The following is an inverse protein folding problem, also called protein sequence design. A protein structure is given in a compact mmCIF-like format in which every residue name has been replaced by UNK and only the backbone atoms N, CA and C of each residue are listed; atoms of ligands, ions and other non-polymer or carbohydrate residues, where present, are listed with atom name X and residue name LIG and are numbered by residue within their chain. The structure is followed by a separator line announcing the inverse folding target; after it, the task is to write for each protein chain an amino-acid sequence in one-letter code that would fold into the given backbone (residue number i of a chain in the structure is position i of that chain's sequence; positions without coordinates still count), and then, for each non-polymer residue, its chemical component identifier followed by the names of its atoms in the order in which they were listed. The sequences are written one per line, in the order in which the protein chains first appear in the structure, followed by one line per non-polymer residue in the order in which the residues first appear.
data_IF_349696507544
#
_entry.id   IF_349696507544
#
_cell.length_a   1.000
_cell.length_b   1.000
_cell.length_c   1.000
_cell.angle_alpha   90.00
_cell.angle_beta   90.00
_cell.angle_gamma   90.00
#
_symmetry.space_group_name_H-M   'P 1'
#
loop_
_entity.id
_entity.type
_entity.pdbx_description
1 polymer ?
#
# COMPACT_ATOMS: atom_id res chain seq x y z
N UNK A 1 -20.08 -1.34 -3.32
CA UNK A 1 -19.22 0.19 -3.35
C UNK A 1 -19.08 0.30 -4.78
N UNK A 2 -18.90 1.68 -5.24
CA UNK A 2 -19.23 2.30 -6.71
C UNK A 2 -18.03 2.14 -7.37
N UNK A 3 -17.25 1.54 -8.04
CA UNK A 3 -15.73 1.72 -8.54
C UNK A 3 -15.92 2.75 -10.15
N UNK A 4 -16.57 3.28 -10.67
CA UNK A 4 -17.09 3.53 -11.30
C UNK A 4 -16.96 5.12 -11.75
N UNK A 5 -17.15 5.68 -10.53
CA UNK A 5 -17.42 6.84 -9.98
C UNK A 5 -15.97 7.31 -9.33
N UNK A 6 -15.63 8.56 -9.64
CA UNK A 6 -14.27 9.54 -8.93
C UNK A 6 -14.97 9.68 -7.84
N UNK A 7 -13.67 9.54 -6.93
CA UNK A 7 -14.04 10.05 -5.56
C UNK A 7 -13.25 11.04 -4.41
N UNK A 8 -13.87 12.34 -4.08
CA UNK A 8 -12.99 13.28 -3.73
C UNK A 8 -13.35 13.25 -2.10
N UNK A 9 -12.28 13.83 -1.20
CA UNK A 9 -11.87 13.54 -0.21
C UNK A 9 -10.70 14.88 0.27
N UNK A 10 -11.32 15.74 1.44
CA UNK A 10 -9.88 15.65 2.07
C UNK A 10 -9.17 14.62 3.08
N UNK A 11 -8.17 14.79 2.59
CA UNK A 11 -6.75 13.20 3.52
C UNK A 11 -6.06 13.65 4.55
N UNK A 12 -6.55 14.99 5.05
CA UNK A 12 -5.46 16.12 5.88
C UNK A 12 -6.37 16.22 7.25
N UNK A 13 -5.81 15.99 8.83
CA UNK A 13 -7.19 16.52 9.58
C UNK A 13 -7.78 17.87 9.71
N UNK A 14 -8.79 17.66 10.20
CA UNK A 14 -9.86 18.94 10.22
C UNK A 14 -8.99 20.08 11.04
N UNK A 15 -9.16 21.70 10.49
CA UNK A 15 -8.71 22.91 11.49
C UNK A 15 -7.82 23.35 10.40
N UNK A 16 -7.72 24.26 11.28
CA UNK A 16 -6.82 25.60 10.61
C UNK A 16 -5.16 25.00 10.54
N UNK A 17 -4.44 25.03 9.35
CA UNK A 17 -3.35 24.77 9.68
C UNK A 17 -2.97 25.39 8.27
N UNK A 18 -1.40 25.16 8.17
CA UNK A 18 -0.30 25.84 6.80
C UNK A 18 -0.93 25.26 5.53
N UNK A 19 -1.35 23.91 5.58
CA UNK A 19 -1.75 23.36 4.42
C UNK A 19 -3.01 21.95 4.47
N UNK A 20 -4.03 21.85 3.82
CA UNK A 20 -4.60 20.67 3.38
C UNK A 20 -4.18 20.24 2.20
N UNK A 21 -4.92 18.49 2.37
CA UNK A 21 -4.35 18.09 1.57
C UNK A 21 -5.92 17.07 0.86
N UNK A 22 -6.17 17.99 -0.70
CA UNK A 22 -7.00 17.16 -1.33
C UNK A 22 -7.35 16.18 -2.05
N UNK A 23 -7.52 15.06 -2.03
CA UNK A 23 -7.34 13.68 -3.00
C UNK A 23 -8.56 13.41 -3.63
N UNK A 24 -7.98 13.49 -4.95
CA UNK A 24 -9.64 12.60 -6.24
C UNK A 24 -8.71 11.52 -6.39
N UNK A 25 -9.86 10.42 -6.57
CA UNK A 25 -9.68 9.29 -7.14
C UNK A 25 -10.83 8.78 -7.55
N UNK A 26 -9.78 8.07 -9.42
CA UNK A 26 -11.06 7.03 -10.14
C UNK A 26 -10.72 7.58 -11.72
N UNK A 27 -11.83 6.60 -12.48
CA UNK A 27 -11.68 7.10 -13.88
C UNK A 27 -11.59 8.12 -14.46
N UNK A 28 -12.05 9.58 -13.63
CA UNK A 28 -12.57 10.75 -14.31
C UNK A 28 -11.54 11.65 -13.57
N UNK A 29 -10.64 11.42 -12.26
CA UNK A 29 -9.66 12.01 -11.74
C UNK A 29 -8.99 13.26 -12.57
N UNK A 30 -7.96 12.23 -13.51
CA UNK A 30 -7.53 13.20 -14.23
C UNK A 30 -7.90 14.19 -15.57
N UNK A 31 -8.77 13.40 -15.81
CA UNK A 31 -9.52 14.27 -17.38
C UNK A 31 -10.25 15.16 -16.41
N UNK A 32 -11.24 15.61 -15.67
CA UNK A 32 -11.95 16.51 -15.00
C UNK A 32 -10.95 17.44 -14.30
N UNK A 33 -9.59 16.99 -13.58
CA UNK A 33 -8.85 18.27 -13.08
C UNK A 33 -8.02 18.87 -14.21
N UNK A 34 -7.66 18.01 -15.17
CA UNK A 34 -7.75 19.09 -16.71
C UNK A 34 -8.63 20.39 -17.07
N UNK A 35 -10.12 19.62 -17.08
CA UNK A 35 -10.80 20.81 -17.30
C UNK A 35 -10.85 21.53 -16.39
N UNK A 36 -10.57 21.82 -15.36
CA UNK A 36 -10.42 22.97 -14.46
C UNK A 36 -8.84 23.77 -14.67
N UNK A 37 -8.54 23.34 -15.80
CA UNK A 37 -7.28 24.17 -16.26
C UNK A 37 -5.94 23.98 -15.60
N UNK A 38 -6.24 22.69 -14.85
CA UNK A 38 -5.11 22.34 -13.89
C UNK A 38 -3.90 21.44 -14.48
N UNK A 39 -2.68 21.79 -14.55
CA UNK A 39 -1.52 21.39 -15.03
C UNK A 39 -0.61 20.38 -14.54
N UNK A 40 -0.84 19.01 -14.77
CA UNK A 40 -0.06 17.92 -13.82
C UNK A 40 0.76 17.21 -14.95
N UNK A 41 2.04 16.70 -14.49
CA UNK A 41 2.89 15.63 -15.02
C UNK A 41 2.77 14.43 -14.14
N UNK A 42 2.91 13.19 -14.31
CA UNK A 42 2.78 11.82 -13.48
C UNK A 42 4.22 11.83 -12.63
N UNK A 43 3.77 11.37 -11.53
CA UNK A 43 4.47 11.42 -10.76
C UNK A 43 5.64 12.23 -10.17
N UNK A 44 5.43 13.76 -10.63
CA UNK A 44 5.90 14.73 -10.33
C UNK A 44 4.76 16.08 -9.58
N UNK A 45 5.41 16.96 -8.64
CA UNK A 45 4.98 17.54 -8.01
C UNK A 45 5.04 19.15 -8.75
N UNK A 46 3.63 19.78 -9.46
CA UNK A 46 3.55 20.82 -9.96
C UNK A 46 3.21 21.90 -9.47
N UNK A 47 3.50 23.06 -8.64
CA UNK A 47 2.94 24.66 -8.51
C UNK A 47 2.03 25.15 -10.01
N UNK A 48 0.34 25.06 -8.97
CA UNK A 48 -0.76 25.49 -10.25
C UNK A 48 -1.22 26.52 -9.69
N UNK A 49 -2.47 26.82 -10.15
CA UNK A 49 -3.53 28.23 -9.61
C UNK A 49 -4.63 27.43 -9.69
N UNK A 50 -5.54 28.07 -9.02
CA UNK A 50 -7.10 27.46 -9.32
C UNK A 50 -7.66 28.62 -9.04
N UNK A 51 -8.56 28.37 -10.37
CA UNK A 51 -9.74 29.95 -9.53
C UNK A 51 -10.88 30.08 -9.26
N UNK A 52 -10.66 31.01 -8.24
CA UNK A 52 -11.71 30.80 -7.23
C UNK A 52 -12.52 32.13 -6.90
N UNK A 53 -13.67 32.26 -7.86
CA UNK A 53 -13.96 33.84 -7.81
C UNK A 53 -13.26 35.12 -8.87
N UNK A 54 -13.27 35.95 -8.21
CA UNK A 54 -12.08 37.43 -8.85
C UNK A 54 -10.30 36.84 -8.21
N UNK A 55 -10.27 35.97 -7.50
CA UNK A 55 -8.71 35.38 -6.84
C UNK A 55 -8.34 33.86 -7.74
N UNK A 56 -7.20 34.06 -7.51
CA UNK A 56 -6.19 33.05 -7.84
C UNK A 56 -5.26 32.04 -6.84
N UNK A 57 -5.85 30.50 -6.37
CA UNK A 57 -5.78 30.54 -5.48
C UNK A 57 -4.61 29.46 -5.91
N UNK A 58 -3.23 29.70 -5.21
CA UNK A 58 -1.83 28.49 -5.43
C UNK A 58 -1.72 27.58 -4.79
N UNK A 59 -1.58 26.25 -5.46
CA UNK A 59 -1.97 24.63 -5.27
C UNK A 59 -0.70 24.50 -5.60
N UNK A 60 -0.26 23.02 -4.89
CA UNK A 60 0.64 22.31 -5.22
C UNK A 60 -0.17 20.63 -6.01
N UNK A 61 -0.05 20.24 -6.82
CA UNK A 61 -0.55 19.28 -7.56
C UNK A 61 0.39 18.16 -7.83
N UNK A 62 0.26 16.61 -7.01
CA UNK A 62 0.82 15.60 -7.53
C UNK A 62 -0.04 14.32 -8.04
N UNK A 63 0.24 14.18 -9.16
CA UNK A 63 -0.40 13.27 -10.07
C UNK A 63 0.01 11.51 -9.92
N UNK A 64 -0.78 10.71 -9.81
CA UNK A 64 -0.43 9.21 -9.86
C UNK A 64 -1.51 8.27 -10.95
N UNK A 65 -0.69 7.69 -12.04
CA UNK A 65 -1.06 6.86 -12.79
C UNK A 65 -1.86 5.67 -12.14
N UNK A 66 -2.73 5.31 -12.81
CA UNK A 66 -3.54 4.05 -12.85
C UNK A 66 -1.94 2.99 -12.43
N UNK A 67 -2.30 1.98 -11.26
CA UNK A 67 -1.60 0.80 -11.21
C UNK A 67 -0.16 1.56 -10.44
N UNK A 68 -0.03 3.21 -10.03
CA UNK A 68 1.10 3.22 -9.62
C UNK A 68 0.73 4.20 -8.15
N UNK A 69 -0.76 4.38 -8.21
CA UNK A 69 -1.53 4.94 -6.95
C UNK A 69 -1.99 4.08 -5.66
N UNK A 70 -2.31 4.74 -4.51
CA UNK A 70 -2.34 4.01 -3.46
C UNK A 70 -3.92 2.90 -3.83
N UNK A 71 -4.74 3.91 -4.51
CA UNK A 71 -6.21 2.83 -5.18
C UNK A 71 -6.08 1.93 -6.44
N UNK A 72 -4.84 2.22 -6.69
CA UNK A 72 -4.53 1.30 -8.30
C UNK A 72 -5.34 2.08 -9.12
N UNK A 73 -6.26 3.18 -9.12
CA UNK A 73 -6.79 4.16 -9.77
C UNK A 73 -6.05 5.66 -10.63
N UNK A 74 -6.25 5.97 -11.50
CA UNK A 74 -5.73 7.01 -12.04
C UNK A 74 -6.29 8.26 -10.32
N UNK A 75 -4.91 8.91 -9.96
CA UNK A 75 -5.47 9.76 -9.15
C UNK A 75 -4.49 11.24 -8.88
N UNK A 76 -5.23 12.29 -7.94
CA UNK A 76 -4.64 13.46 -8.05
C UNK A 76 -4.93 14.15 -6.54
N UNK A 77 -3.87 14.79 -6.31
CA UNK A 77 -3.76 15.07 -5.06
C UNK A 77 -3.09 16.64 -5.23
N UNK A 78 -4.18 17.87 -4.49
CA UNK A 78 -4.12 18.67 -4.38
C UNK A 78 -3.91 19.37 -2.81
N UNK A 79 -2.56 20.07 -2.84
CA UNK A 79 -2.50 20.56 -1.53
C UNK A 79 -2.59 22.32 -1.40
N UNK A 80 -3.20 22.96 -0.70
CA UNK A 80 -3.39 23.80 -0.63
C UNK A 80 -3.60 24.83 0.58
N UNK A 81 -3.74 25.89 0.99
CA UNK A 81 -3.63 26.35 2.35
C UNK A 81 -4.58 26.64 2.92
N UNK A 82 -4.76 25.82 3.94
CA UNK A 82 -6.24 25.25 5.16
C UNK A 82 -6.86 26.26 5.31
N UNK A 83 -7.49 26.86 4.40
CA UNK A 83 -9.01 27.37 4.90
C UNK A 83 -10.16 26.77 4.85
N UNK A 84 -11.90 26.56 5.16
CA UNK A 84 -12.32 25.89 5.28
C UNK A 84 -12.98 26.11 4.05
N UNK A 85 -13.24 27.74 3.67
CA UNK A 85 -14.06 27.95 2.84
C UNK A 85 -13.01 27.82 0.88
N UNK A 86 -11.74 27.57 1.34
CA UNK A 86 -11.30 27.18 0.19
C UNK A 86 -11.20 25.45 -0.40
N UNK A 87 -10.95 25.08 0.97
CA UNK A 87 -11.10 23.53 1.09
C UNK A 87 -12.30 23.12 0.38
N UNK A 88 -13.87 23.84 0.40
CA UNK A 88 -15.02 23.49 0.36
C UNK A 88 -15.28 23.56 -0.98
N UNK A 89 -14.60 24.95 -1.60
CA UNK A 89 -14.13 24.94 -2.88
C UNK A 89 -13.77 24.44 -3.93
N UNK A 90 -12.48 23.73 -3.65
CA UNK A 90 -11.95 23.02 -4.56
C UNK A 90 -12.19 21.53 -4.28
N UNK A 91 -13.10 21.08 -3.33
CA UNK A 91 -13.44 19.66 -3.40
C UNK A 91 -14.98 20.04 -4.34
N UNK A 92 -15.89 20.99 -3.78
CA UNK A 92 -17.17 21.36 -5.19
C UNK A 92 -16.70 21.40 -6.50
N UNK A 93 -15.61 21.80 -7.01
CA UNK A 93 -14.79 22.05 -8.32
C UNK A 93 -14.70 20.43 -9.08
N UNK A 94 -13.87 20.01 -7.92
CA UNK A 94 -13.18 18.49 -8.43
C UNK A 94 -14.16 17.67 -8.54
N UNK A 95 -14.81 17.49 -7.88
CA UNK A 95 -16.37 17.08 -7.59
C UNK A 95 -17.44 17.15 -9.24
N UNK A 96 -17.70 18.52 -8.99
CA UNK A 96 -18.07 18.97 -10.83
C UNK A 96 -17.27 18.54 -11.95
N UNK A 97 -16.27 18.75 -11.79
CA UNK A 97 -15.39 18.62 -13.07
C UNK A 97 -14.78 17.11 -13.60
N UNK A 98 -15.18 16.35 -12.39
CA UNK A 98 -14.96 14.66 -12.54
C UNK A 98 -16.26 14.18 -12.87
N UNK A 99 -17.13 14.99 -12.40
CA UNK A 99 -18.69 13.83 -12.15
C UNK A 99 -18.66 13.21 -11.01
N UNK A 100 -17.88 13.61 -10.10
CA UNK A 100 -17.68 12.79 -8.76
C UNK A 100 -18.51 12.87 -7.62
N UNK A 101 -17.81 12.10 -6.87
CA UNK A 101 -18.58 12.63 -5.48
C UNK A 101 -17.59 12.49 -4.10
N UNK A 102 -18.15 13.06 -2.98
CA UNK A 102 -17.43 13.00 -1.58
C UNK A 102 -16.92 11.42 -1.61
N UNK A 103 -15.92 11.00 -1.22
CA UNK A 103 -15.51 9.96 -0.72
C UNK A 103 -16.38 9.20 0.44
N UNK A 104 -16.55 8.14 0.83
CA UNK A 104 -16.92 7.58 2.13
C UNK A 104 -16.02 6.49 2.94
N UNK A 105 -16.09 6.66 4.76
CA UNK A 105 -15.44 6.53 5.37
C UNK A 105 -14.56 5.42 5.04
N UNK A 106 -13.54 5.52 5.00
CA UNK A 106 -12.38 4.54 4.52
C UNK A 106 -12.33 4.07 2.86
N UNK A 107 -13.03 4.45 2.13
CA UNK A 107 -13.33 4.14 0.40
C UNK A 107 -12.11 4.19 -0.01
N UNK A 108 -11.33 4.95 0.45
CA UNK A 108 -9.84 5.23 -0.75
C UNK A 108 -9.12 3.44 -0.55
N UNK A 109 -9.31 3.69 1.04
CA UNK A 109 -8.16 1.87 1.52
C UNK A 109 -8.88 0.92 0.90
N UNK A 110 -10.93 0.98 1.32
CA UNK A 110 -11.68 -0.16 0.17
C UNK A 110 -11.05 -0.44 -0.98
N UNK A 111 -11.03 0.70 -1.93
CA UNK A 111 -11.07 0.50 -3.41
C UNK A 111 -9.37 -0.05 -3.44
N UNK A 112 -8.20 0.58 -2.55
CA UNK A 112 -6.82 -0.49 -2.93
C UNK A 112 -7.05 -1.84 -2.49
N UNK A 113 -8.29 -2.16 -1.59
CA UNK A 113 -8.04 -3.60 -1.44
C UNK A 113 -9.04 -4.41 -2.47
N UNK A 114 -9.98 -3.61 -3.07
CA UNK A 114 -10.76 -4.11 -4.25
C UNK A 114 -9.85 -4.06 -5.28
N UNK A 115 -9.13 -3.25 -5.63
CA UNK A 115 -8.08 -3.57 -6.73
C UNK A 115 -6.73 -4.74 -6.47
N UNK A 116 -6.82 -5.15 -6.04
CA UNK A 116 -6.18 -5.97 -5.06
C UNK A 116 -4.72 -5.61 -4.85
N UNK A 117 -4.20 -4.12 -4.76
CA UNK A 117 -3.21 -3.24 -4.31
C UNK A 117 -2.45 -4.04 -2.95
N UNK A 118 -3.86 -4.38 -1.94
CA UNK A 118 -3.37 -4.54 -0.57
C UNK A 118 -4.22 -5.97 -0.82
N UNK A 119 -4.04 -6.43 0.57
CA UNK A 119 -4.82 -7.48 1.46
C UNK A 119 -5.80 -6.71 2.67
N UNK A 120 -6.82 -7.27 2.88
CA UNK A 120 -7.82 -6.84 3.77
C UNK A 120 -7.30 -6.98 5.02
N UNK A 121 -6.30 -7.51 5.53
CA UNK A 121 -5.23 -7.75 6.81
C UNK A 121 -4.48 -6.07 6.55
N UNK A 122 -4.12 -5.55 5.37
CA UNK A 122 -3.16 -4.57 5.06
C UNK A 122 -3.59 -3.30 5.38
N UNK A 123 -5.25 -3.27 4.76
CA UNK A 123 -5.73 -2.46 4.92
C UNK A 123 -6.27 -2.05 6.46
N UNK A 124 -6.22 -2.82 7.26
CA UNK A 124 -6.66 -2.69 8.92
C UNK A 124 -5.63 -2.39 9.14
N UNK A 125 -4.24 -2.91 9.08
CA UNK A 125 -2.90 -2.20 9.00
C UNK A 125 -3.51 -0.31 8.70
N UNK A 126 -3.40 0.10 7.78
CA UNK A 126 -3.72 1.17 7.64
C UNK A 126 -4.52 1.65 8.66
N UNK A 127 -5.77 1.46 9.43
CA UNK A 127 -6.18 2.14 10.22
C UNK A 127 -5.55 2.00 11.32
N UNK A 128 -4.73 1.21 11.75
CA UNK A 128 -3.81 0.91 13.19
C UNK A 128 -3.07 1.85 12.87
N UNK A 129 -2.31 1.76 12.11
CA UNK A 129 -1.25 3.19 12.13
C UNK A 129 -1.78 4.14 12.32
N UNK A 130 -2.97 4.69 11.56
CA UNK A 130 -3.51 5.95 11.77
C UNK A 130 -4.04 6.50 13.73
N UNK A 131 -4.34 5.16 14.27
CA UNK A 131 -4.21 5.09 15.50
C UNK A 131 -3.65 4.78 16.97
N UNK A 132 -1.93 4.41 16.05
CA UNK A 132 -1.56 3.88 17.24
C UNK A 132 -0.99 4.93 18.37
N UNK A 133 -0.95 4.51 19.57
CA UNK A 133 -0.37 5.50 20.63
C UNK A 133 0.55 5.04 21.06
N UNK A 134 1.32 3.74 20.96
CA UNK A 134 2.29 3.59 21.51
C UNK A 134 3.88 2.65 20.34
N UNK A 135 4.53 2.57 20.40
CA UNK A 135 5.62 1.43 19.69
C UNK A 135 5.17 0.33 19.44
N UNK A 136 4.75 -0.38 20.34
CA UNK A 136 4.05 -1.66 20.32
C UNK A 136 3.21 -1.94 19.06
N UNK A 137 2.47 -0.73 19.21
CA UNK A 137 0.89 -0.61 18.14
C UNK A 137 1.26 -0.23 16.22
N UNK A 138 2.60 0.56 16.73
CA UNK A 138 2.53 0.67 15.40
C UNK A 138 3.67 -0.25 14.71
N UNK A 139 4.04 -0.74 15.66
CA UNK A 139 4.79 -2.10 14.74
C UNK A 139 4.12 -3.34 14.53
N UNK A 140 3.01 -3.41 15.27
CA UNK A 140 1.99 -4.24 14.95
C UNK A 140 1.19 -4.52 13.72
N UNK A 141 1.12 -2.90 13.98
CA UNK A 141 0.17 -2.45 12.68
C UNK A 141 1.14 -2.45 10.97
N UNK A 142 2.29 -2.38 11.52
CA UNK A 142 3.46 -2.31 10.42
C UNK A 142 3.15 -3.54 9.84
N UNK A 143 3.70 -4.62 10.31
CA UNK A 143 3.21 -6.09 10.13
C UNK A 143 1.86 -6.09 9.16
N UNK A 144 0.70 -6.08 9.60
CA UNK A 144 -0.27 -5.98 9.26
C UNK A 144 -0.51 -5.14 7.68
N UNK A 145 0.28 -3.77 7.57
CA UNK A 145 0.41 -3.41 6.40
C UNK A 145 1.32 -3.94 5.47
N UNK A 146 2.66 -4.53 6.08
CA UNK A 146 3.71 -5.46 5.23
C UNK A 146 2.78 -6.96 4.71
N UNK A 147 1.54 -7.33 4.68
CA UNK A 147 1.34 -8.38 4.05
C UNK A 147 1.64 -9.19 5.44
N UNK A 148 1.56 -9.41 6.63
CA UNK A 148 2.06 -10.49 7.25
C UNK A 148 1.02 -11.65 7.68
N UNK A 149 0.14 -10.86 8.09
CA UNK A 149 -1.12 -11.94 8.38
C UNK A 149 -1.06 -12.74 6.90
N UNK A 150 -1.72 -11.90 5.96
CA UNK A 150 -2.23 -12.62 4.38
C UNK A 150 -1.18 -13.91 4.20
N UNK A 151 0.40 -13.11 3.87
CA UNK A 151 1.62 -14.23 3.55
C UNK A 151 1.40 -15.60 4.68
N UNK A 152 0.88 -15.84 5.96
CA UNK A 152 1.14 -16.48 6.68
C UNK A 152 -0.33 -17.67 7.08
N UNK A 153 -1.14 -16.79 6.23
CA UNK A 153 -2.78 -17.88 6.15
C UNK A 153 -3.12 -18.07 4.80
N UNK A 154 -2.29 -17.28 3.68
CA UNK A 154 -2.37 -17.75 2.25
C UNK A 154 -2.13 -19.22 1.88
N UNK A 155 -0.95 -19.84 2.28
CA UNK A 155 -0.75 -21.20 1.88
C UNK A 155 -1.73 -22.31 2.45
N UNK A 156 -2.58 -22.39 3.82
CA UNK A 156 -3.67 -22.53 4.06
C UNK A 156 -4.46 -22.13 3.65
N UNK A 157 -5.34 -21.27 3.30
CA UNK A 157 -6.00 -20.89 2.60
C UNK A 157 -6.17 -21.86 1.04
N UNK A 158 -4.84 -21.97 0.15
CA UNK A 158 -4.88 -22.32 -1.17
C UNK A 158 -5.20 -23.94 -0.29
N UNK A 159 -4.74 -24.96 0.45
CA UNK A 159 -4.74 -26.13 1.00
C UNK A 159 -6.23 -26.46 0.82
N UNK A 160 -6.64 -25.78 1.43
CA UNK A 160 -8.20 -25.87 1.71
C UNK A 160 -8.87 -25.77 0.65
N UNK A 161 -8.10 -24.93 -0.04
CA UNK A 161 -9.70 -24.44 -1.67
C UNK A 161 -9.25 -25.72 -2.07
N UNK A 162 -7.81 -26.28 -2.59
CA UNK A 162 -7.27 -27.90 -3.27
C UNK A 162 -8.24 -28.77 -2.76
N UNK A 163 -8.22 -28.94 -1.19
CA UNK A 163 -8.67 -30.45 -0.83
C UNK A 163 -10.40 -29.84 -0.69
N UNK A 164 -10.82 -29.20 -1.10
CA UNK A 164 -12.30 -28.58 -1.57
C UNK A 164 -12.76 -28.93 -2.73
N UNK A 165 -12.01 -28.88 -4.02
CA UNK A 165 -11.99 -29.06 -5.11
C UNK A 165 -11.91 -30.14 -5.64
N UNK A 166 -11.01 -31.31 -4.78
CA UNK A 166 -11.31 -32.97 -4.96
C UNK A 166 -12.10 -33.27 -4.37
N UNK A 167 -12.63 -32.89 -3.09
CA UNK A 167 -13.78 -33.37 -2.58
C UNK A 167 -15.11 -33.03 -3.98
N UNK A 168 -14.98 -31.94 -4.37
CA UNK A 168 -16.16 -31.69 -5.30
C UNK A 168 -16.04 -32.31 -6.06
N UNK A 169 -14.79 -32.75 -6.83
CA UNK A 169 -15.04 -33.62 -7.84
C UNK A 169 -15.38 -34.73 -7.88
N UNK A 170 -15.14 -35.59 -6.62
CA UNK A 170 -15.37 -36.79 -5.65
C UNK A 170 -16.62 -37.12 -5.70
N UNK A 171 -17.84 -35.93 -5.89
CA UNK A 171 -18.94 -35.67 -5.32
C UNK A 171 -19.72 -35.90 -7.06
N UNK A 172 -18.80 -35.15 -7.63
CA UNK A 172 -19.51 -34.77 -8.95
C UNK A 172 -19.57 -36.01 -9.79
N UNK A 173 -18.41 -37.04 -10.00
CA UNK A 173 -18.36 -37.55 -10.77
C UNK A 173 -18.20 -39.64 -9.83
N UNK A 174 -19.61 -39.35 -9.27
CA UNK A 174 -19.92 -40.65 -8.35
C UNK A 174 -20.39 -41.80 -9.23
N UNK A 175 -20.44 -41.50 -10.07
CA UNK A 175 -20.91 -42.69 -11.45
C UNK A 175 -19.98 -43.40 -12.18
N UNK A 176 -18.53 -43.15 -12.27
CA UNK A 176 -16.90 -43.53 -12.37
C UNK A 176 -16.88 -44.04 -11.32
N UNK A 177 -16.86 -45.27 -11.49
CA UNK A 177 -16.64 -46.12 -10.18
C UNK A 177 -14.97 -46.07 -9.73
N UNK A 178 -13.61 -45.61 -10.66
CA UNK A 178 -12.17 -46.40 -10.44
C UNK A 178 -12.00 -44.53 -9.90
N UNK A 179 -12.55 -43.49 -10.31
CA UNK A 179 -11.98 -42.15 -9.99
C UNK A 179 -12.13 -41.30 -8.44
N UNK A 180 -11.39 -42.01 -7.87
CA UNK A 180 -11.37 -41.55 -6.31
C UNK A 180 -10.12 -40.17 -6.39
N UNK A 181 -10.97 -39.18 -6.38
CA UNK A 181 -10.05 -37.78 -6.34
C UNK A 181 -9.38 -37.09 -5.16
N UNK A 182 -10.04 -38.22 -4.20
CA UNK A 182 -9.13 -37.69 -2.95
C UNK A 182 -9.78 -38.88 -1.98
N UNK A 183 -8.60 -39.12 -1.24
CA UNK A 183 -8.63 -40.39 -0.41
C UNK A 183 -9.36 -39.89 1.08
N UNK A 184 -9.50 -40.51 1.78
CA UNK A 184 -10.51 -39.91 3.33
C UNK A 184 -9.05 -39.58 4.39
N UNK A 185 -7.46 -40.68 4.32
CA UNK A 185 -6.92 -40.09 4.82
C UNK A 185 -6.07 -39.30 4.23
N UNK A 186 -5.89 -39.20 3.32
CA UNK A 186 -4.89 -37.50 2.48
C UNK A 186 -6.19 -36.68 2.61
N UNK A 187 -7.30 -36.63 2.39
CA UNK A 187 -8.41 -35.46 3.17
C UNK A 187 -7.86 -35.00 4.76
N UNK A 188 -8.05 -36.63 5.83
CA UNK A 188 -8.08 -36.31 7.07
C UNK A 188 -6.54 -35.44 7.14
N UNK A 189 -5.58 -35.97 6.58
CA UNK A 189 -3.69 -35.53 6.61
C UNK A 189 -3.85 -34.14 6.27
N UNK A 190 -4.17 -33.41 5.42
CA UNK A 190 -4.44 -31.91 5.17
C UNK A 190 -5.48 -31.35 5.63
N UNK A 191 -6.49 -31.23 6.19
CA UNK A 191 -7.12 -30.74 7.00
C UNK A 191 -6.39 -30.59 8.30
N UNK A 192 -5.93 -31.69 9.00
CA UNK A 192 -4.98 -31.76 10.64
C UNK A 192 -4.10 -31.34 10.24
N UNK A 193 -3.37 -30.74 8.99
CA UNK A 193 -2.01 -30.07 8.39
C UNK A 193 -2.71 -28.56 8.63
N UNK A 194 -3.65 -28.37 8.16
CA UNK A 194 -4.26 -27.02 8.14
C UNK A 194 -4.73 -26.19 9.71
N UNK A 195 -5.34 -27.64 10.29
CA UNK A 195 -5.46 -26.95 11.85
C UNK A 195 -4.10 -26.80 12.30
N UNK A 196 -3.20 -27.48 12.40
CA UNK A 196 -1.97 -27.42 13.14
C UNK A 196 -1.36 -26.26 12.69
N UNK A 197 -1.21 -25.62 11.09
CA UNK A 197 -0.72 -24.38 10.90
C UNK A 197 -1.25 -23.19 11.58
N UNK A 198 -2.88 -23.26 11.70
CA UNK A 198 -3.41 -22.02 12.25
C UNK A 198 -3.17 -22.16 14.05
N UNK A 199 -3.27 -23.21 14.19
CA UNK A 199 -3.16 -23.41 15.47
C UNK A 199 -1.35 -22.74 15.88
N UNK A 200 -0.69 -23.01 15.13
CA UNK A 200 0.29 -22.60 15.42
C UNK A 200 0.28 -20.82 14.99
N UNK A 201 -0.76 -20.99 14.47
CA UNK A 201 -0.59 -18.85 14.27
C UNK A 201 -0.86 -18.30 15.20
N UNK A 202 -1.90 -18.70 16.07
CA UNK A 202 -3.21 -18.23 17.14
C UNK A 202 -1.92 -18.87 18.44
N UNK A 203 -1.26 -19.42 18.40
CA UNK A 203 -0.28 -19.81 19.55
C UNK A 203 1.28 -19.22 19.42
N UNK A 204 1.78 -19.01 18.65
CA UNK A 204 2.72 -17.98 18.19
C UNK A 204 2.25 -16.70 17.85
N UNK A 205 1.70 -16.12 18.75
CA UNK A 205 1.40 -14.43 18.39
C UNK A 205 2.44 -14.06 17.51
N UNK A 206 2.02 -14.41 15.91
CA UNK A 206 3.22 -14.08 15.00
C UNK A 206 4.13 -13.77 15.58
N UNK A 207 5.18 -14.27 15.35
CA UNK A 207 6.81 -13.89 15.68
C UNK A 207 7.13 -12.82 14.96
N UNK A 208 7.98 -11.81 15.40
CA UNK A 208 8.36 -10.78 14.48
C UNK A 208 9.30 -11.50 13.60
N UNK A 209 9.86 -12.39 14.00
CA UNK A 209 11.24 -13.17 13.46
C UNK A 209 10.91 -14.12 12.06
N UNK A 210 9.33 -13.81 11.77
CA UNK A 210 8.81 -14.81 11.49
C UNK A 210 8.56 -13.92 9.46
N UNK A 211 8.56 -12.76 10.23
CA UNK A 211 7.86 -11.48 9.02
C UNK A 211 9.02 -10.41 8.76
N UNK A 212 10.44 -9.95 10.10
CA UNK A 212 10.87 -9.11 9.79
C UNK A 212 12.19 -9.67 9.21
N UNK A 213 12.53 -10.19 9.04
CA UNK A 213 14.31 -11.39 8.37
C UNK A 213 13.99 -10.88 7.10
N UNK A 214 14.17 -10.25 6.53
CA UNK A 214 15.63 -9.65 5.11
C UNK A 214 16.52 -9.97 6.20
N UNK A 215 17.48 -10.53 6.19
CA UNK A 215 18.96 -10.25 7.00
C UNK A 215 19.35 -9.15 6.97
N UNK A 216 20.03 -8.66 7.96
CA UNK A 216 20.49 -7.25 7.87
C UNK A 216 21.70 -7.50 8.30
N UNK A 217 22.19 -6.67 6.77
CA UNK A 217 23.78 -6.79 7.00
C UNK A 217 24.63 -5.39 7.30
N UNK A 218 25.62 -5.84 8.45
CA UNK A 218 26.03 -4.23 8.35
C UNK A 218 27.87 -4.82 7.61
N UNK A 219 28.00 -3.05 7.06
CA UNK A 219 28.95 -3.36 6.29
C UNK A 219 30.14 -2.57 7.16
N UNK A 220 30.88 -3.47 8.06
CA UNK A 220 31.63 -2.75 9.11
C UNK A 220 33.34 -2.45 8.50
N UNK A 221 34.04 -1.72 8.54
CA UNK A 221 35.89 -1.93 8.54
C UNK A 221 36.24 -0.45 8.48
N UNK A 222 37.67 -0.56 8.30
CA UNK A 222 38.19 0.64 8.36
C UNK A 222 37.63 1.70 7.84
N UNK A 223 38.33 3.41 7.75
CA UNK A 223 38.13 4.22 7.10
C UNK A 223 38.92 3.99 5.59
N UNK A 224 38.52 4.14 4.20
CA UNK A 224 38.46 4.33 3.24
C UNK A 224 38.87 2.35 3.05
N UNK A 225 38.18 1.56 3.42
CA UNK A 225 38.29 0.36 3.60
C UNK A 225 37.25 -0.39 2.29
N UNK A 226 36.98 1.17 1.64
CA UNK A 226 35.83 0.64 0.47
C UNK A 226 33.98 0.16 0.20
N UNK A 227 34.23 0.70 2.06
CA UNK A 227 32.47 0.04 2.29
C UNK A 227 31.62 0.94 1.40
N UNK A 228 31.71 1.92 1.28
CA UNK A 228 31.09 2.69 0.39
C UNK A 228 30.76 2.47 -1.49
N UNK A 229 32.01 2.08 -1.37
CA UNK A 229 31.99 1.21 -3.34
C UNK A 229 31.50 -0.03 -3.14
N UNK A 230 31.35 -1.08 -1.93
CA UNK A 230 30.57 -2.59 -2.04
C UNK A 230 29.18 -1.48 -1.96
N UNK A 231 28.85 -0.98 -0.63
CA UNK A 231 27.80 -0.63 -0.32
C UNK A 231 26.59 -0.23 -1.78
N UNK A 232 27.28 1.00 -2.86
CA UNK A 232 26.91 1.10 -4.08
C UNK A 232 26.68 0.30 -5.07
N UNK A 233 27.59 -0.83 -5.30
CA UNK A 233 27.95 -1.60 -5.73
C UNK A 233 26.47 -2.93 -5.60
N UNK A 234 26.06 -2.87 -4.46
CA UNK A 234 25.00 -3.85 -3.62
C UNK A 234 23.80 -3.56 -4.33
N UNK A 235 23.35 -1.86 -4.66
CA UNK A 235 22.64 -1.45 -4.68
C UNK A 235 22.00 -1.10 -6.00
N UNK A 236 22.83 -1.21 -6.46
CA UNK A 236 22.98 -1.22 -8.64
C UNK A 236 22.51 0.22 -8.76
N UNK A 237 22.55 1.21 -7.71
CA UNK A 237 22.13 2.65 -7.88
C UNK A 237 23.99 3.33 -7.09
N UNK A 238 23.95 4.75 -7.85
CA UNK A 238 24.88 5.86 -7.32
C UNK A 238 24.53 6.64 -6.87
N UNK A 239 24.15 6.41 -5.35
CA UNK A 239 23.61 7.47 -4.40
C UNK A 239 24.59 7.52 -3.47
N UNK A 240 25.15 7.03 -2.82
CA UNK A 240 26.27 7.37 -1.80
C UNK A 240 27.57 8.57 -3.21
N UNK A 241 27.89 9.68 -2.21
CA UNK A 241 28.60 10.67 -2.78
C UNK A 241 30.10 10.75 -1.72
N UNK A 242 30.87 9.77 -3.02
CA UNK A 242 32.47 9.74 -2.50
C UNK A 242 32.41 11.22 -2.32
N UNK A 243 32.84 11.71 -0.96
CA UNK A 243 33.61 12.91 -0.49
C UNK A 243 35.30 12.00 -0.06
N UNK A 244 36.13 12.50 -0.39
CA UNK A 244 37.82 13.08 -0.27
C UNK A 244 38.29 12.60 1.34
N UNK A 245 37.30 13.32 2.02
CA UNK A 245 37.33 14.16 3.32
C UNK A 245 37.07 12.88 4.29
N UNK A 246 37.76 12.69 5.35
CA UNK A 246 37.58 11.45 6.32
C UNK A 246 36.44 12.18 7.35
N UNK A 247 35.13 11.28 7.93
CA UNK A 247 34.73 12.38 8.77
C UNK A 247 33.21 12.78 8.55
N UNK A 248 32.52 12.43 7.31
CA UNK A 248 31.63 12.62 6.36
C UNK A 248 29.96 11.89 6.94
N UNK A 249 30.18 10.50 7.21
CA UNK A 249 29.20 9.53 7.50
C UNK A 249 29.22 9.34 8.73
N UNK A 250 27.88 10.51 9.65
CA UNK A 250 27.65 10.17 10.80
C UNK A 250 26.21 9.60 11.00
N UNK A 251 25.50 9.58 10.06
CA UNK A 251 24.19 8.83 9.62
C UNK A 251 24.24 7.50 9.41
N UNK A 252 23.72 6.23 9.84
CA UNK A 252 23.32 5.02 9.32
C UNK A 252 22.96 4.94 8.21
N UNK A 253 23.55 4.56 7.38
CA UNK A 253 22.49 4.48 5.94
C UNK A 253 22.25 3.12 5.75
N UNK A 254 21.13 3.21 5.57
CA UNK A 254 20.18 2.22 5.41
C UNK A 254 19.63 1.65 3.96
N UNK A 255 19.64 0.35 3.66
CA UNK A 255 18.98 0.23 1.77
C UNK A 255 18.55 -1.00 1.45
N UNK A 256 17.87 -0.63 1.03
CA UNK A 256 16.91 -2.72 0.99
C UNK A 256 17.94 -3.38 -0.42
N UNK A 257 18.26 -4.24 -0.24
CA UNK A 257 18.77 -4.83 -1.75
C UNK A 257 18.00 -6.33 -1.96
N UNK A 258 17.74 -6.79 -3.33
CA UNK A 258 17.77 -8.14 -3.55
C UNK A 258 18.70 -8.91 -4.27
N UNK A 259 18.80 -9.94 -3.35
CA UNK A 259 19.54 -10.86 -3.96
C UNK A 259 19.63 -12.00 -4.49
N UNK A 260 19.95 -12.36 -6.10
CA UNK A 260 19.16 -14.11 -6.42
C UNK A 260 17.71 -13.55 -6.46
N UNK A 261 17.19 -12.49 -6.76
CA UNK A 261 15.38 -12.38 -6.75
C UNK A 261 15.35 -12.22 -5.71
N UNK A 262 15.20 -12.49 -4.28
CA UNK A 262 14.80 -12.22 -3.64
C UNK A 262 15.47 -10.99 -2.33
#
# INVERSE_FOLDING_TARGET
MDHETTIVAVSSPSGRSTHALIRATGPHAWHGTKQLGLKFEPRRIIASRISFKSQEIPVLISAFPANSSFTGQETIEIQIVNNQFVVDFVMNELINATNGRFAEAGEFTARSFLNGNISISAAEGVCATISAGNDAELLGASLLRNGALANATQPISLEIIRVLALVEAGIDFTDEEEVIAISKDDLRTSVEHCIHLLKAIVENKISMAALCELPSVVIAGKPNAGKSTLFNSLIKKQRVVISSIAGTTRDVITEQVRFNGK
#
